data_IF_984319221382
#
_entry.id   IF_984319221382
#
_cell.length_a   1.000
_cell.length_b   1.000
_cell.length_c   1.000
_cell.angle_alpha   90.00
_cell.angle_beta   90.00
_cell.angle_gamma   90.00
#
_symmetry.space_group_name_H-M   'P 1'
#
loop_
_entity.id
_entity.type
_entity.pdbx_description
1 polymer ?
#
# COMPACT_ATOMS: atom_id res chain seq x y z
N UNK A 1 8.87 8.74 -27.62
CA UNK A 1 10.25 8.73 -26.83
C UNK A 1 9.55 8.99 -25.39
N UNK A 2 9.27 7.96 -24.30
CA UNK A 2 8.69 8.04 -23.30
C UNK A 2 9.07 7.12 -22.35
N UNK A 3 9.18 7.36 -21.35
CA UNK A 3 9.42 7.09 -19.76
C UNK A 3 7.43 6.17 -19.33
N UNK A 4 7.85 4.90 -18.96
CA UNK A 4 6.67 4.09 -18.74
C UNK A 4 7.02 3.59 -16.93
N UNK A 5 6.33 4.24 -15.89
CA UNK A 5 6.53 3.72 -14.80
C UNK A 5 4.55 2.63 -14.41
N UNK A 6 5.33 1.38 -14.26
CA UNK A 6 4.58 0.34 -13.59
C UNK A 6 4.99 0.49 -11.62
N UNK A 7 3.60 0.68 -11.06
CA UNK A 7 3.88 0.36 -9.61
C UNK A 7 3.11 -0.17 -9.24
N UNK A 8 2.86 -1.33 -8.11
CA UNK A 8 2.10 -2.40 -7.53
C UNK A 8 2.11 -2.53 -5.84
N UNK A 9 1.15 -2.08 -5.41
CA UNK A 9 1.22 -2.14 -3.86
C UNK A 9 0.76 -3.30 -3.02
N UNK A 10 1.44 -3.65 -2.13
CA UNK A 10 0.56 -5.07 -1.34
C UNK A 10 0.94 -4.86 0.15
N UNK A 11 0.02 -5.34 0.82
CA UNK A 11 -0.04 -5.15 2.02
C UNK A 11 0.45 -6.47 2.95
N UNK A 12 1.31 -7.03 3.81
CA UNK A 12 1.82 -8.20 4.55
C UNK A 12 1.75 -7.58 5.73
N UNK A 13 1.45 -9.21 6.34
CA UNK A 13 1.17 -9.24 7.77
C UNK A 13 1.84 -10.56 8.26
N UNK A 14 2.55 -10.95 9.05
CA UNK A 14 3.06 -11.82 9.43
C UNK A 14 3.33 -13.05 7.80
N UNK A 15 4.38 -12.68 7.11
CA UNK A 15 4.74 -13.19 5.47
C UNK A 15 3.19 -13.54 5.00
N UNK A 16 2.05 -13.23 5.00
CA UNK A 16 1.04 -13.08 4.18
C UNK A 16 0.79 -11.96 3.43
N UNK A 17 -0.32 -11.98 2.50
CA UNK A 17 -0.12 -10.50 1.73
C UNK A 17 -2.27 -10.98 1.62
N UNK A 18 -2.30 -9.64 2.11
CA UNK A 18 -3.31 -8.97 1.73
C UNK A 18 -3.77 -8.60 1.06
N UNK A 19 -4.85 -8.72 0.19
CA UNK A 19 -5.51 -8.69 -1.06
C UNK A 19 -6.50 -7.41 -1.02
N UNK A 20 -7.51 -7.05 -1.59
CA UNK A 20 -8.53 -6.55 -1.19
C UNK A 20 -9.98 -7.54 -0.95
N UNK A 21 -10.35 -6.96 0.23
CA UNK A 21 -11.66 -7.75 0.88
C UNK A 21 -12.36 -8.34 -0.50
N UNK A 22 -13.22 -9.63 -0.03
CA UNK A 22 -13.92 -10.53 -0.95
C UNK A 22 -15.59 -9.85 -0.90
N UNK A 23 -15.93 -9.62 0.25
CA UNK A 23 -17.37 -9.02 0.99
C UNK A 23 -16.60 -8.22 2.43
N UNK A 24 -17.65 -7.47 3.06
CA UNK A 24 -17.59 -6.95 4.31
C UNK A 24 -16.98 -7.82 5.62
N UNK A 25 -17.74 -8.99 5.13
CA UNK A 25 -16.99 -9.83 6.43
C UNK A 25 -15.56 -10.51 6.36
N UNK A 26 -15.11 -10.52 5.21
CA UNK A 26 -14.21 -10.18 4.59
C UNK A 26 -12.65 -9.07 5.45
N UNK A 27 -13.67 -8.15 4.82
CA UNK A 27 -13.02 -6.70 5.36
C UNK A 27 -12.51 -6.58 7.31
N UNK A 28 -13.83 -6.79 7.64
CA UNK A 28 -13.71 -6.65 9.13
C UNK A 28 -12.88 -7.87 10.10
N UNK A 29 -12.65 -9.10 8.77
CA UNK A 29 -11.50 -10.27 9.46
C UNK A 29 -10.32 -9.52 9.15
N UNK A 30 -9.73 -9.13 8.03
CA UNK A 30 -8.38 -7.99 7.85
C UNK A 30 -8.06 -7.15 8.50
N UNK A 31 -9.14 -6.54 9.17
CA UNK A 31 -8.88 -5.18 9.97
C UNK A 31 -8.97 -5.65 11.18
N UNK A 32 -9.66 -6.55 11.71
CA UNK A 32 -9.57 -7.35 13.23
C UNK A 32 -7.90 -7.82 13.41
N UNK A 33 -7.06 -8.59 12.06
CA UNK A 33 -5.80 -9.00 11.94
C UNK A 33 -4.79 -8.31 12.33
N UNK A 34 -5.30 -7.08 11.36
CA UNK A 34 -4.23 -5.68 11.71
C UNK A 34 -4.53 -5.19 12.99
N UNK A 35 -5.36 -5.06 13.89
CA UNK A 35 -6.18 -4.38 15.12
C UNK A 35 -4.40 -4.47 15.90
N UNK A 36 -4.16 -2.78 16.54
CA UNK A 36 -3.03 -3.38 17.79
C UNK A 36 -1.72 -3.93 17.12
N UNK A 37 -1.66 -3.87 16.02
CA UNK A 37 -0.25 -4.71 15.41
C UNK A 37 0.75 -3.83 14.27
N UNK A 38 1.77 -4.15 14.24
CA UNK A 38 2.92 -3.92 12.86
C UNK A 38 2.45 -4.48 11.28
N UNK A 39 2.16 -4.10 10.36
CA UNK A 39 2.31 -4.91 9.91
C UNK A 39 2.93 -3.97 8.16
N UNK A 40 3.36 -4.50 6.81
CA UNK A 40 4.67 -3.80 5.99
C UNK A 40 3.76 -3.75 4.74
N UNK A 41 3.59 -2.49 4.03
CA UNK A 41 3.37 -2.55 3.01
C UNK A 41 4.41 -2.43 1.72
N UNK A 42 4.28 -2.81 0.50
CA UNK A 42 5.61 -2.95 -0.18
C UNK A 42 4.82 -2.15 -1.52
N UNK A 43 5.76 -1.45 -1.96
CA UNK A 43 5.40 -1.23 -3.55
C UNK A 43 6.47 -1.75 -4.57
N UNK A 44 6.29 -2.50 -5.23
CA UNK A 44 7.24 -2.67 -6.29
C UNK A 44 6.87 -1.81 -7.30
N UNK A 45 8.25 -1.24 -7.97
CA UNK A 45 7.90 0.01 -9.27
C UNK A 45 8.91 -0.48 -10.41
N UNK A 46 8.59 -0.24 -11.42
CA UNK A 46 9.37 -0.50 -13.00
C UNK A 46 9.45 0.53 -13.97
N UNK A 47 10.39 0.88 -14.40
CA UNK A 47 10.63 1.86 -15.03
C UNK A 47 10.83 1.68 -16.18
N UNK A 48 10.77 2.36 -16.96
CA UNK A 48 11.18 1.63 -18.38
C UNK A 48 11.12 2.95 -19.65
N UNK A 49 11.84 2.79 -20.30
CA UNK A 49 12.71 3.91 -21.44
C UNK A 49 12.13 3.20 -22.52
N UNK A 50 11.58 4.24 -22.74
CA UNK A 50 10.55 3.46 -24.83
C UNK A 50 10.66 4.66 -25.70
N UNK A 51 11.56 3.94 -27.00
CA UNK A 51 12.00 4.69 -27.86
C UNK A 51 11.42 3.78 -29.33
N UNK A 52 10.75 4.86 -29.88
CA UNK A 52 10.06 4.00 -31.32
C UNK A 52 9.43 2.63 -31.25
N UNK A 53 8.51 2.41 -30.14
CA UNK A 53 7.64 1.03 -29.66
C UNK A 53 8.75 0.37 -28.89
N UNK A 54 10.18 0.51 -28.81
CA UNK A 54 10.91 -0.29 -28.47
C UNK A 54 11.45 -0.10 -26.71
N UNK A 55 11.66 -0.80 -25.87
CA UNK A 55 12.42 -0.81 -24.88
C UNK A 55 13.93 -0.55 -24.49
N UNK A 56 14.34 0.23 -24.27
CA UNK A 56 15.82 0.22 -23.85
C UNK A 56 16.08 0.18 -23.24
N UNK A 57 15.85 0.58 -21.96
CA UNK A 57 15.72 0.17 -20.54
C UNK A 57 14.58 -0.40 -19.80
N UNK A 58 15.14 -0.79 -18.80
CA UNK A 58 14.56 -1.51 -17.42
C UNK A 58 14.99 -1.36 -16.34
N UNK A 59 14.55 -0.56 -15.43
CA UNK A 59 15.03 -1.03 -13.91
C UNK A 59 13.66 -1.22 -13.07
N UNK A 60 13.94 -1.98 -12.09
CA UNK A 60 13.11 -2.52 -11.06
C UNK A 60 13.42 -2.17 -9.30
N UNK A 61 12.62 -2.00 -8.75
CA UNK A 61 12.70 -1.72 -7.21
C UNK A 61 11.75 -1.86 -6.70
N UNK A 62 11.82 -1.92 -4.97
CA UNK A 62 10.64 -1.43 -4.29
C UNK A 62 10.92 -1.10 -2.84
N UNK A 63 9.99 -0.71 -2.30
CA UNK A 63 10.11 -0.19 -0.78
C UNK A 63 9.43 -0.80 0.00
N UNK A 64 9.75 -1.26 1.23
CA UNK A 64 8.82 -1.13 2.29
C UNK A 64 8.80 -0.36 3.77
N UNK A 65 7.37 -0.51 3.82
CA UNK A 65 7.32 0.40 5.17
C UNK A 65 6.45 -0.24 6.06
N UNK A 66 6.57 0.13 7.67
CA UNK A 66 5.79 -0.68 8.70
C UNK A 66 4.75 0.33 8.82
N UNK A 67 3.81 -0.23 8.71
CA UNK A 67 2.58 0.61 9.47
C UNK A 67 2.18 -0.29 10.85
N UNK A 68 2.09 0.55 12.00
CA UNK A 68 1.22 0.18 13.11
C UNK A 68 0.46 1.19 13.20
N UNK A 69 -1.19 -0.02 13.90
CA UNK A 69 -2.18 0.25 14.15
C UNK A 69 -2.65 0.22 15.40
N UNK A 70 -3.30 1.08 15.92
CA UNK A 70 -4.35 1.13 17.53
C UNK A 70 -4.82 -0.02 17.39
N UNK A 71 -4.98 -0.63 18.69
CA UNK A 71 -6.28 -1.77 18.78
C UNK A 71 -7.89 -0.96 18.63
N UNK A 72 -8.48 -1.60 17.90
CA UNK A 72 -9.46 -1.16 17.07
C UNK A 72 -10.71 -1.92 17.83
N UNK A 73 -11.73 -1.74 18.25
CA UNK A 73 -12.80 -2.26 18.95
C UNK A 73 -13.80 -3.05 17.79
N UNK A 74 -14.60 -4.01 18.14
CA UNK A 74 -15.39 -4.05 17.05
C UNK A 74 -16.40 -3.20 16.39
N UNK A 75 -16.90 -2.29 17.01
CA UNK A 75 -17.43 -1.07 16.64
C UNK A 75 -16.80 -0.23 15.74
N UNK A 76 -16.01 0.00 15.77
CA UNK A 76 -15.03 0.75 15.12
C UNK A 76 -14.60 0.20 13.96
N UNK A 77 -14.20 -1.48 13.54
CA UNK A 77 -14.51 -1.58 12.38
C UNK A 77 -15.10 -1.90 11.46
N UNK A 78 -16.72 -1.86 12.35
CA UNK A 78 -17.73 -2.72 11.82
C UNK A 78 -17.87 -0.88 11.21
N UNK A 79 -17.93 -0.07 11.73
CA UNK A 79 -18.77 1.42 11.49
C UNK A 79 -17.91 1.77 9.96
N UNK A 80 -16.54 1.45 10.26
CA UNK A 80 -15.44 1.62 9.04
C UNK A 80 -15.52 0.85 8.21
N UNK A 81 -15.81 -0.33 8.26
CA UNK A 81 -16.08 -1.03 6.74
C UNK A 81 -17.49 -0.59 6.50
N UNK A 82 -18.80 -0.40 6.86
CA UNK A 82 -19.71 0.27 6.30
C UNK A 82 -19.58 1.47 5.60
N UNK A 83 -18.53 2.59 5.94
CA UNK A 83 -18.45 3.64 5.10
C UNK A 83 -18.02 3.20 3.77
N UNK A 84 -17.64 1.55 3.25
CA UNK A 84 -17.32 1.51 2.25
C UNK A 84 -15.79 1.93 1.68
N UNK A 85 -15.53 2.36 2.08
CA UNK A 85 -13.78 2.76 2.36
C UNK A 85 -13.00 1.94 1.89
N UNK A 86 -12.86 0.77 2.50
CA UNK A 86 -11.93 -0.22 2.63
C UNK A 86 -11.84 -0.94 1.77
N UNK A 87 -13.19 -1.56 0.68
CA UNK A 87 -13.49 -2.51 -0.09
C UNK A 87 -13.07 -2.46 -1.50
N UNK A 88 -11.92 -1.98 -1.79
CA UNK A 88 -10.92 -1.27 -3.33
C UNK A 88 -9.85 -1.46 -2.82
N UNK A 89 -9.30 -1.38 -1.55
CA UNK A 89 -7.99 -1.64 -1.16
C UNK A 89 -7.14 -2.91 -0.45
N UNK A 90 -6.11 -3.39 -0.89
CA UNK A 90 -5.45 -3.96 -0.08
C UNK A 90 -5.35 -4.12 1.10
N UNK A 91 -5.52 -5.24 2.29
CA UNK A 91 -5.36 -4.82 3.38
C UNK A 91 -6.86 -4.17 4.03
N UNK A 92 -7.68 -3.85 3.64
CA UNK A 92 -8.78 -2.97 3.65
C UNK A 92 -8.56 -1.75 4.47
N UNK A 93 -7.45 -1.09 3.85
CA UNK A 93 -7.95 0.47 4.49
C UNK A 93 -6.98 1.36 3.86
N UNK A 94 -6.78 2.52 3.82
CA UNK A 94 -6.25 3.85 2.82
C UNK A 94 -5.80 4.24 3.88
N UNK A 95 -5.11 5.15 3.99
CA UNK A 95 -3.86 5.66 4.76
C UNK A 95 -4.40 6.98 4.66
N UNK A 96 -4.76 7.86 3.18
CA UNK A 96 -5.32 9.20 3.29
C UNK A 96 -6.46 8.86 3.73
N UNK A 97 -7.17 7.45 4.18
CA UNK A 97 -8.78 7.90 4.51
C UNK A 97 -9.55 8.11 5.81
N UNK A 98 -10.55 7.25 6.30
CA UNK A 98 -11.35 7.25 7.50
C UNK A 98 -9.95 6.64 8.62
N UNK A 99 -8.88 5.54 8.12
CA UNK A 99 -8.34 4.71 8.63
C UNK A 99 -6.87 5.79 8.95
N UNK A 100 -7.00 6.85 9.12
CA UNK A 100 -5.64 7.80 9.06
C UNK A 100 -5.99 7.17 10.57
N UNK A 101 -7.09 7.83 11.50
CA UNK A 101 -7.43 7.47 12.77
C UNK A 101 -6.47 6.10 13.62
N UNK A 102 -6.59 5.08 12.96
CA UNK A 102 -6.11 3.99 13.71
C UNK A 102 -4.74 3.86 13.29
N UNK A 103 -4.22 5.09 12.73
CA UNK A 103 -2.46 4.50 12.51
C UNK A 103 -2.10 5.17 13.55
N UNK A 104 -0.91 4.50 14.44
CA UNK A 104 -0.51 5.03 15.21
C UNK A 104 1.48 5.52 15.04
N UNK A 105 1.82 4.71 14.00
CA UNK A 105 3.36 5.00 13.78
C UNK A 105 3.55 4.56 11.94
N UNK A 106 4.49 5.38 11.51
CA UNK A 106 4.88 5.06 10.48
C UNK A 106 6.65 4.84 10.35
N UNK A 107 7.31 3.67 10.06
CA UNK A 107 8.34 4.22 9.87
C UNK A 107 9.26 3.46 8.40
N UNK A 108 9.65 4.28 7.31
CA UNK A 108 9.82 4.40 5.93
C UNK A 108 8.64 5.09 5.58
N UNK A 109 9.05 5.47 3.99
CA UNK A 109 8.35 6.02 3.06
C UNK A 109 6.66 6.21 3.26
N UNK A 110 6.06 7.75 3.68
CA UNK A 110 4.69 7.86 3.44
C UNK A 110 3.68 7.39 2.46
N UNK A 111 4.61 7.98 1.14
CA UNK A 111 3.78 8.35 -0.05
C UNK A 111 4.28 6.60 -0.38
N UNK A 112 5.26 5.63 -0.37
CA UNK A 112 5.01 4.20 -0.37
C UNK A 112 3.85 3.94 -0.19
N UNK A 113 3.54 3.85 1.35
CA UNK A 113 1.87 3.48 1.90
C UNK A 113 0.65 4.12 1.03
N UNK A 114 1.15 4.85 0.47
CA UNK A 114 -0.28 5.75 -0.17
C UNK A 114 -0.24 5.54 -1.30
N UNK A 115 1.09 4.30 -2.37
CA UNK A 115 1.17 3.68 -3.40
C UNK A 115 1.97 3.93 -4.59
N UNK A 116 2.86 4.82 -3.76
CA UNK A 116 4.07 5.26 -5.10
C UNK A 116 4.98 6.07 -4.43
N UNK A 117 6.31 5.39 -3.66
CA UNK A 117 7.18 5.76 -3.09
C UNK A 117 7.94 7.37 -3.86
N UNK A 118 7.46 7.77 -3.77
CA UNK A 118 8.15 8.94 -4.91
C UNK A 118 9.15 9.82 -4.77
N UNK A 119 9.82 9.96 -3.66
CA UNK A 119 11.39 10.03 -3.20
C UNK A 119 12.36 9.66 -4.18
N UNK A 120 12.13 7.79 -3.94
CA UNK A 120 12.76 6.87 -4.59
C UNK A 120 12.47 6.79 -6.19
N UNK A 121 11.19 7.18 -6.79
CA UNK A 121 10.96 7.44 -8.25
C UNK A 121 12.16 8.36 -8.43
N UNK A 122 11.98 8.92 -8.32
CA UNK A 122 12.66 10.62 -8.79
C UNK A 122 13.65 10.05 -8.67
N UNK A 123 14.61 9.82 -7.59
CA UNK A 123 15.94 9.55 -7.82
C UNK A 123 16.34 8.11 -8.87
N UNK A 124 15.63 7.51 -9.09
CA UNK A 124 16.18 6.30 -9.72
C UNK A 124 15.93 7.07 -11.56
N UNK A 125 14.28 7.45 -11.72
CA UNK A 125 14.81 8.48 -13.09
C UNK A 125 16.16 9.04 -13.05
N UNK A 126 16.58 9.81 -12.10
CA UNK A 126 17.80 10.60 -12.28
C UNK A 126 18.83 10.02 -12.81
N UNK A 127 19.07 8.61 -12.49
CA UNK A 127 19.92 7.71 -12.83
C UNK A 127 19.43 6.75 -13.84
N UNK A 128 18.47 6.52 -14.17
CA UNK A 128 17.78 6.19 -15.74
C UNK A 128 18.52 6.69 -16.61
#
# INVERSE_FOLDING_TARGET
NCLVIGADTIVVLDGKILGKPSDEADARAMLASLSGRTHQVYTGVALFSVKEGIIEKKTTFHECTDVTMVSMTEKEIADYVASGDPMDKAGAYGIQGLAAIFISEIKGDYYNVVGLPISRVYHEIEQF
#
